data_IF_627228610102
#
_entry.id   IF_627228610102
#
_cell.length_a   1.000
_cell.length_b   1.000
_cell.length_c   1.000
_cell.angle_alpha   90.00
_cell.angle_beta   90.00
_cell.angle_gamma   90.00
#
_symmetry.space_group_name_H-M   'P 1'
#
loop_
_entity.id
_entity.type
_entity.pdbx_description
1 polymer ?
#
# COMPACT_ATOMS: atom_id res chain seq x y z
N UNK A 1 -3.13 -18.28 5.77
CA UNK A 1 -2.67 -16.54 5.97
C UNK A 1 -3.19 -15.86 4.40
N UNK A 2 -3.85 -15.06 4.82
CA UNK A 2 -4.36 -13.71 3.69
C UNK A 2 -3.01 -13.17 3.05
N UNK A 3 -2.58 -13.49 1.69
CA UNK A 3 -1.59 -12.46 1.56
C UNK A 3 -2.51 -11.70 0.11
N UNK A 4 -2.02 -10.88 -0.17
CA UNK A 4 -2.50 -9.55 -1.88
C UNK A 4 -1.51 -9.41 -2.02
N UNK A 5 -1.82 -9.63 -3.59
CA UNK A 5 -1.08 -9.51 -4.57
C UNK A 5 -1.71 -8.69 -5.89
N UNK A 6 -0.88 -7.69 -6.01
CA UNK A 6 -0.66 -7.14 -7.20
C UNK A 6 -0.28 -6.90 -8.42
N UNK A 7 -1.44 -7.75 -9.53
CA UNK A 7 -0.60 -8.31 -11.21
C UNK A 7 -1.34 -7.25 -11.87
N UNK A 8 -0.54 -7.20 -13.15
CA UNK A 8 -0.51 -6.20 -13.69
C UNK A 8 -1.81 -6.59 -14.91
N UNK A 9 -2.77 -5.36 -14.71
CA UNK A 9 -4.08 -5.51 -15.12
C UNK A 9 -4.36 -5.73 -16.69
N UNK A 10 -4.98 -5.89 -17.46
CA UNK A 10 -5.04 -5.80 -18.99
C UNK A 10 -5.54 -4.52 -19.61
N UNK A 11 -4.86 -4.26 -20.78
CA UNK A 11 -4.99 -3.07 -20.89
C UNK A 11 -6.31 -3.33 -21.95
N UNK A 12 -7.58 -2.86 -21.51
CA UNK A 12 -8.74 -2.72 -21.95
C UNK A 12 -9.38 -1.23 -21.93
N UNK A 13 -9.13 -0.40 -23.44
CA UNK A 13 -9.79 0.39 -23.25
C UNK A 13 -11.79 1.03 -23.73
N UNK A 14 -12.19 0.90 -22.49
CA UNK A 14 -13.51 1.19 -22.62
C UNK A 14 -13.94 2.19 -21.85
N UNK A 15 -14.83 2.80 -22.66
CA UNK A 15 -14.90 4.12 -22.33
C UNK A 15 -15.97 3.79 -21.13
N UNK A 16 -15.49 5.02 -20.05
CA UNK A 16 -16.07 4.87 -18.71
C UNK A 16 -17.35 5.61 -18.69
N UNK A 17 -18.94 5.20 -19.04
CA UNK A 17 -19.73 5.84 -18.59
C UNK A 17 -19.78 6.39 -17.32
N UNK A 18 -20.54 7.72 -17.15
CA UNK A 18 -20.48 8.57 -15.84
C UNK A 18 -20.97 7.38 -14.62
N UNK A 19 -19.97 6.90 -13.83
CA UNK A 19 -20.63 5.90 -12.53
C UNK A 19 -20.40 6.59 -11.98
N UNK A 20 -21.29 6.18 -10.64
CA UNK A 20 -21.58 6.60 -9.40
C UNK A 20 -20.35 6.16 -8.56
N UNK A 21 -19.52 7.22 -7.77
CA UNK A 21 -18.50 7.46 -6.99
C UNK A 21 -18.23 6.75 -6.65
N UNK A 22 -16.75 5.78 -6.62
CA UNK A 22 -16.92 4.74 -5.44
C UNK A 22 -16.93 5.28 -4.01
N UNK A 23 -17.77 3.91 -3.61
CA UNK A 23 -18.47 3.87 -1.96
C UNK A 23 -17.05 3.95 -1.22
N UNK A 24 -16.40 4.99 -0.14
CA UNK A 24 -15.03 4.65 0.78
C UNK A 24 -15.20 3.21 1.44
N UNK A 25 -16.59 2.63 1.65
CA UNK A 25 -16.96 1.67 2.55
C UNK A 25 -16.59 0.25 1.42
N UNK A 26 -16.74 0.55 -0.03
CA UNK A 26 -16.30 -0.74 -0.72
C UNK A 26 -14.69 -0.90 -1.23
N UNK A 27 -13.75 -0.09 -0.40
CA UNK A 27 -12.66 -0.48 -0.44
C UNK A 27 -11.69 -0.46 1.32
N UNK A 28 -13.05 -0.57 2.44
CA UNK A 28 -12.10 -1.10 3.45
C UNK A 28 -12.55 -2.34 3.73
N UNK A 29 -11.11 -3.28 4.74
CA UNK A 29 -11.00 -4.38 4.75
C UNK A 29 -10.76 -4.16 6.36
N UNK A 30 -11.76 -3.92 7.26
CA UNK A 30 -11.37 -3.96 8.86
C UNK A 30 -11.25 -5.38 9.26
N UNK A 31 -10.76 -6.25 8.87
CA UNK A 31 -9.68 -7.14 9.36
C UNK A 31 -8.42 -7.18 9.28
N UNK A 32 -7.97 -6.24 8.13
CA UNK A 32 -6.40 -5.51 7.83
C UNK A 32 -6.22 -4.29 9.13
N UNK A 33 -6.97 -3.80 9.36
CA UNK A 33 -7.40 -2.25 10.06
C UNK A 33 -7.19 -3.19 11.39
N UNK A 34 -7.80 -4.29 11.94
CA UNK A 34 -7.85 -5.07 13.35
C UNK A 34 -6.57 -5.40 13.32
N UNK A 35 -6.18 -6.08 12.35
CA UNK A 35 -4.88 -6.49 12.59
C UNK A 35 -3.59 -5.20 12.87
N UNK A 36 -3.23 -4.86 12.19
CA UNK A 36 -2.81 -3.13 12.36
C UNK A 36 -2.41 -2.35 13.53
N UNK A 37 -3.95 -2.71 13.96
CA UNK A 37 -4.56 -1.98 16.04
C UNK A 37 -3.77 -3.08 16.91
N UNK A 38 -3.71 -4.41 16.55
CA UNK A 38 -3.15 -5.36 17.85
C UNK A 38 -1.96 -5.45 17.31
N UNK A 39 -0.66 -4.71 16.46
CA UNK A 39 0.30 -4.50 16.02
C UNK A 39 1.03 -3.80 16.95
N UNK A 40 0.19 -2.09 16.21
CA UNK A 40 0.60 -1.21 17.09
C UNK A 40 0.72 -0.41 18.72
N UNK A 41 -0.92 -1.67 18.76
CA UNK A 41 -0.86 -1.12 20.40
C UNK A 41 -2.27 -0.49 20.34
N UNK A 42 -2.62 0.56 21.39
CA UNK A 42 -3.27 0.94 21.65
C UNK A 42 -3.10 2.66 21.63
N UNK A 43 -1.93 2.94 21.28
CA UNK A 43 -1.55 4.38 21.06
C UNK A 43 -1.34 5.14 20.30
N UNK A 44 -1.57 4.66 18.99
CA UNK A 44 -2.14 5.36 17.39
C UNK A 44 -0.72 5.65 16.87
N UNK A 45 0.32 5.09 17.31
CA UNK A 45 1.72 5.21 17.12
C UNK A 45 1.83 3.97 16.24
N UNK A 46 2.14 4.09 14.94
CA UNK A 46 2.48 2.81 13.98
C UNK A 46 3.86 2.96 13.46
N UNK A 47 4.97 1.84 14.24
CA UNK A 47 6.41 2.00 13.92
C UNK A 47 6.65 1.28 12.28
N UNK A 48 6.97 1.89 11.35
CA UNK A 48 7.29 1.10 10.51
C UNK A 48 9.01 1.50 10.06
N UNK A 49 9.58 0.32 9.23
CA UNK A 49 10.69 -0.17 8.90
C UNK A 49 10.82 -0.26 7.44
N UNK A 50 12.28 0.45 7.07
CA UNK A 50 12.76 0.65 5.30
C UNK A 50 13.64 -0.66 5.17
N UNK A 51 13.49 -2.13 4.58
CA UNK A 51 14.59 -2.47 4.20
C UNK A 51 15.42 -1.95 3.42
N UNK A 52 16.23 -1.04 3.79
CA UNK A 52 17.06 0.14 2.86
C UNK A 52 18.39 -0.78 2.32
N UNK A 53 18.82 -2.12 2.81
CA UNK A 53 19.85 -2.92 2.50
C UNK A 53 20.32 -4.66 2.03
N UNK A 54 18.42 -4.05 1.58
CA UNK A 54 17.68 -5.37 1.16
C UNK A 54 18.11 -6.73 1.70
N UNK A 55 18.00 -6.96 2.94
CA UNK A 55 18.54 -8.21 3.91
C UNK A 55 17.17 -9.28 3.30
N UNK A 56 17.60 -10.32 2.95
CA UNK A 56 16.56 -11.46 2.59
C UNK A 56 16.90 -12.23 1.42
N UNK A 57 17.09 -13.10 1.14
CA UNK A 57 17.44 -13.82 -0.70
C UNK A 57 17.18 -13.15 -1.55
N UNK A 58 15.42 -12.47 -1.61
CA UNK A 58 15.40 -11.67 -2.94
C UNK A 58 14.90 -10.43 -2.75
N UNK A 59 15.40 -10.14 -1.69
CA UNK A 59 15.31 -8.95 -1.34
C UNK A 59 16.34 -7.82 -2.33
N UNK A 60 15.96 -6.26 -2.78
CA UNK A 60 17.02 -5.73 -3.38
C UNK A 60 17.46 -4.43 -2.52
N UNK A 61 18.46 -4.26 -2.34
CA UNK A 61 19.03 -2.49 -1.65
C UNK A 61 18.07 -1.34 -2.32
N UNK A 62 17.47 -0.23 -1.17
CA UNK A 62 16.84 0.33 -1.95
C UNK A 62 17.30 1.93 -2.09
N UNK A 63 17.34 2.76 -3.57
CA UNK A 63 18.22 3.68 -3.75
C UNK A 63 17.41 4.76 -2.36
N UNK A 64 18.60 5.98 -2.46
CA UNK A 64 17.72 6.94 -1.63
C UNK A 64 17.02 7.97 -2.03
N UNK A 65 16.28 7.69 -3.49
CA UNK A 65 14.75 8.33 -3.69
C UNK A 65 13.73 7.33 -3.33
N UNK A 66 14.10 5.93 -3.68
CA UNK A 66 12.63 4.70 -3.22
C UNK A 66 12.71 5.16 -1.45
N UNK A 67 13.79 5.44 -0.51
CA UNK A 67 13.61 5.78 0.91
C UNK A 67 12.97 6.37 0.88
N UNK A 68 12.92 7.95 0.17
CA UNK A 68 12.63 9.12 0.40
C UNK A 68 10.80 9.25 0.15
N UNK A 69 10.40 8.63 -0.96
CA UNK A 69 9.48 8.26 -1.18
C UNK A 69 8.67 7.82 -0.40
N UNK A 70 8.96 6.24 0.15
CA UNK A 70 8.14 5.62 1.47
C UNK A 70 8.16 6.33 2.54
N UNK A 71 9.02 7.34 3.01
CA UNK A 71 9.28 8.35 4.13
C UNK A 71 8.04 9.56 4.05
N UNK A 72 7.88 9.81 2.89
CA UNK A 72 6.82 10.88 2.49
C UNK A 72 5.76 10.42 2.78
N UNK A 73 5.40 9.46 2.14
CA UNK A 73 3.96 8.34 2.37
C UNK A 73 3.68 8.81 3.50
N UNK A 74 4.09 8.08 4.31
CA UNK A 74 4.12 8.20 5.67
C UNK A 74 3.93 9.12 6.56
N UNK A 75 4.91 10.24 6.24
CA UNK A 75 4.63 12.04 6.78
C UNK A 75 3.12 12.29 6.23
N UNK A 76 3.05 11.81 4.94
CA UNK A 76 1.50 12.40 4.21
C UNK A 76 0.29 11.60 5.43
N UNK A 77 0.47 10.64 5.25
CA UNK A 77 -0.52 9.86 6.27
C UNK A 77 -0.95 10.22 7.78
N UNK A 78 0.10 10.61 8.16
CA UNK A 78 0.38 11.38 9.77
C UNK A 78 -0.29 11.95 9.52
N UNK A 79 -0.41 13.13 8.65
CA UNK A 79 -1.30 14.49 8.64
C UNK A 79 -2.50 14.01 8.68
N UNK A 80 -3.30 12.78 7.79
CA UNK A 80 -4.33 12.75 7.08
C UNK A 80 -5.26 12.18 8.47
N UNK A 81 -4.76 11.16 9.13
CA UNK A 81 -5.68 10.29 9.72
C UNK A 81 -4.77 10.18 11.25
N UNK A 82 -5.70 9.84 12.10
CA UNK A 82 -5.60 9.77 13.46
C UNK A 82 -4.21 8.87 14.07
N UNK A 83 -3.30 8.24 13.39
CA UNK A 83 -2.58 7.50 13.31
C UNK A 83 -0.84 8.12 12.89
N UNK A 84 0.05 8.48 14.31
CA UNK A 84 1.44 8.70 14.26
C UNK A 84 2.28 7.72 13.60
N UNK A 85 3.03 7.70 12.67
CA UNK A 85 3.71 7.20 12.09
C UNK A 85 5.87 7.31 12.34
N UNK A 86 6.06 6.43 12.93
CA UNK A 86 7.69 6.80 13.36
C UNK A 86 8.42 5.82 13.06
N UNK A 87 10.08 6.20 12.16
CA UNK A 87 10.42 5.20 11.49
C UNK A 87 11.26 4.57 12.39
N UNK A 88 11.47 2.98 12.61
CA UNK A 88 11.82 1.99 13.37
C UNK A 88 13.42 2.33 13.24
N UNK A 89 14.35 1.97 14.21
CA UNK A 89 16.09 1.79 14.40
C UNK A 89 15.98 0.47 13.64
N UNK A 90 15.24 -0.21 13.83
CA UNK A 90 14.98 -1.74 13.37
C UNK A 90 13.81 -2.67 13.00
N UNK A 91 14.08 -3.20 11.96
CA UNK A 91 13.30 -3.51 10.89
C UNK A 91 12.48 -5.16 11.69
N UNK A 92 12.92 -5.46 13.14
CA UNK A 92 12.31 -6.79 13.74
C UNK A 92 11.50 -6.20 14.78
N UNK A 93 11.39 -4.83 14.96
CA UNK A 93 10.10 -4.58 16.05
C UNK A 93 8.89 -3.01 15.03
N UNK A 94 9.43 -3.47 13.91
CA UNK A 94 8.30 -2.61 13.48
C UNK A 94 6.90 -3.86 13.15
N UNK A 95 5.62 -2.59 13.22
CA UNK A 95 4.57 -2.99 12.50
C UNK A 95 4.16 -3.14 11.33
N UNK A 96 5.30 -2.22 10.46
CA UNK A 96 5.38 -2.50 8.67
C UNK A 96 6.78 -2.21 8.50
N UNK A 97 7.06 -3.56 7.60
CA UNK A 97 8.19 -3.46 6.99
C UNK A 97 7.89 -3.45 5.63
N UNK A 98 8.86 -2.32 5.14
CA UNK A 98 8.46 -1.99 3.00
C UNK A 98 9.47 -2.90 2.53
N UNK A 99 9.85 -3.27 2.01
CA UNK A 99 11.11 -3.92 0.93
C UNK A 99 11.00 -4.07 -0.39
N UNK A 100 11.96 -4.00 -0.71
CA UNK A 100 12.36 -4.11 -2.20
C UNK A 100 12.67 -5.07 -2.72
N UNK A 101 11.45 -6.38 -3.81
CA UNK A 101 12.14 -7.46 -4.01
C UNK A 101 12.41 -7.32 -5.17
N UNK A 102 13.80 -8.39 -5.74
CA UNK A 102 13.64 -8.81 -7.06
C UNK A 102 12.53 -9.71 -8.07
N UNK A 103 12.11 -10.27 -7.35
CA UNK A 103 10.76 -11.52 -7.67
C UNK A 103 9.84 -11.58 -6.38
N UNK A 104 8.74 -11.77 -7.35
CA UNK A 104 7.55 -12.04 -6.37
C UNK A 104 6.31 -12.68 -6.66
N UNK A 105 6.84 -13.84 -8.08
CA UNK A 105 6.14 -14.48 -8.52
C UNK A 105 5.12 -14.48 -9.02
N UNK A 106 5.24 -13.43 -10.32
CA UNK A 106 4.29 -12.76 -11.08
C UNK A 106 3.60 -11.41 -10.96
N UNK A 107 3.76 -11.29 -9.67
CA UNK A 107 3.17 -10.02 -8.73
C UNK A 107 4.07 -9.03 -8.57
N UNK A 108 3.43 -7.94 -8.82
CA UNK A 108 4.26 -6.20 -8.55
C UNK A 108 4.17 -5.84 -7.66
N UNK A 109 3.24 -6.18 -6.55
CA UNK A 109 3.31 -6.06 -5.15
C UNK A 109 2.79 -7.17 -3.82
N UNK A 110 3.47 -6.92 -3.02
CA UNK A 110 2.55 -8.16 -1.95
C UNK A 110 2.60 -7.47 -0.94
N UNK A 111 1.44 -7.12 -0.12
CA UNK A 111 1.16 -7.09 1.32
C UNK A 111 1.06 -8.33 2.00
N UNK A 112 1.53 -8.91 2.94
CA UNK A 112 1.96 -10.22 3.97
C UNK A 112 1.34 -10.05 5.46
N UNK A 113 0.46 -10.66 6.14
CA UNK A 113 0.83 -10.07 7.58
C UNK A 113 1.30 -11.43 8.18
N UNK A 114 2.06 -10.89 8.85
CA UNK A 114 2.83 -12.01 9.86
C UNK A 114 2.39 -11.91 11.21
N UNK A 115 3.55 -13.00 12.29
CA UNK A 115 2.96 -12.82 13.44
C UNK A 115 3.80 -11.19 14.05
N UNK A 116 2.62 -10.63 14.19
CA UNK A 116 3.03 -9.24 15.08
C UNK A 116 3.21 -8.02 14.12
N UNK A 117 3.03 -8.23 12.38
CA UNK A 117 3.66 -7.27 11.48
C UNK A 117 2.97 -7.49 10.19
N UNK A 118 2.94 -5.97 9.25
CA UNK A 118 2.98 -6.67 8.19
C UNK A 118 4.36 -6.31 7.25
N UNK A 119 4.57 -7.80 6.08
CA UNK A 119 5.84 -7.32 5.21
C UNK A 119 5.52 -6.83 4.40
N UNK A 120 5.67 -5.83 3.42
CA UNK A 120 5.22 -5.54 1.83
C UNK A 120 6.49 -5.20 1.18
N UNK A 121 6.02 -5.84 0.11
CA UNK A 121 7.02 -5.85 -1.00
C UNK A 121 6.54 -5.15 -2.03
N UNK A 122 7.27 -4.21 -2.65
CA UNK A 122 6.75 -4.15 -4.31
C UNK A 122 8.32 -4.85 -5.10
N UNK A 123 7.93 -4.85 -6.14
CA UNK A 123 9.23 -5.33 -7.50
C UNK A 123 9.63 -4.33 -8.54
N UNK A 124 10.86 -4.39 -7.77
CA UNK A 124 11.88 -3.44 -9.33
C UNK A 124 12.15 -3.72 -10.22
N UNK A 125 11.57 -2.70 -11.47
CA UNK A 125 11.76 -2.83 -12.33
C UNK A 125 12.54 -1.99 -13.61
N UNK A 126 13.01 -1.38 -12.92
CA UNK A 126 13.77 -0.43 -13.68
C UNK A 126 15.15 -0.38 -12.98
N UNK A 127 16.02 -0.97 -11.83
CA UNK A 127 16.80 -0.73 -10.46
C UNK A 127 16.76 0.74 -9.79
N UNK A 128 17.41 1.53 -9.99
CA UNK A 128 18.03 2.46 -9.28
C UNK A 128 16.34 4.05 -9.45
N UNK A 129 15.81 3.62 -10.82
CA UNK A 129 15.03 4.51 -11.18
C UNK A 129 13.48 4.02 -10.34
N UNK A 130 13.00 4.85 -9.32
CA UNK A 130 11.51 5.14 -9.28
C UNK A 130 10.83 5.12 -10.20
N UNK A 131 10.18 4.34 -10.85
CA UNK A 131 9.27 4.60 -11.68
C UNK A 131 7.91 5.28 -11.05
N UNK A 132 6.48 6.17 -12.01
CA UNK A 132 5.33 6.49 -11.18
C UNK A 132 4.65 4.57 -11.44
N UNK A 133 4.62 4.05 -11.77
CA UNK A 133 4.03 2.74 -11.54
C UNK A 133 4.65 1.96 -10.23
N UNK A 134 6.04 1.46 -10.21
CA UNK A 134 6.43 1.34 -8.72
C UNK A 134 6.01 2.77 -7.51
N UNK A 135 6.02 3.87 -7.91
CA UNK A 135 5.34 4.96 -6.56
C UNK A 135 3.80 3.94 -6.32
N UNK A 136 3.12 4.20 -7.57
CA UNK A 136 1.65 3.23 -7.19
C UNK A 136 1.10 2.37 -6.47
N UNK A 137 2.54 1.56 -6.84
CA UNK A 137 2.61 -0.47 -6.44
C UNK A 137 2.79 -0.04 -4.59
N UNK A 138 4.04 1.02 -4.35
CA UNK A 138 4.42 1.10 -2.95
C UNK A 138 3.27 1.43 -2.19
N UNK A 139 2.24 2.49 -2.71
CA UNK A 139 1.33 3.26 -2.26
C UNK A 139 0.12 1.98 -1.55
N UNK A 140 -0.10 1.65 -3.03
CA UNK A 140 -0.96 0.39 -3.02
C UNK A 140 -1.04 -0.68 -1.93
N UNK A 141 0.37 -1.21 -1.57
CA UNK A 141 1.00 -2.21 -0.55
C UNK A 141 0.70 -1.59 0.83
N UNK A 142 1.36 -0.22 0.54
CA UNK A 142 0.95 0.61 2.51
C UNK A 142 -0.93 0.97 2.48
N UNK A 143 -1.40 1.08 1.32
CA UNK A 143 -2.99 1.12 1.44
C UNK A 143 -3.71 -0.28 2.75
N UNK A 144 -3.35 -1.41 1.76
CA UNK A 144 -3.52 -2.51 2.56
C UNK A 144 -3.20 -2.76 3.80
N UNK A 145 -1.95 -2.20 4.13
CA UNK A 145 -1.16 -2.58 5.98
C UNK A 145 -2.50 -1.54 6.59
N UNK A 146 -2.70 -0.26 6.18
CA UNK A 146 -3.96 0.42 6.51
C UNK A 146 -5.51 0.50 6.75
N UNK A 147 -5.49 -1.28 6.27
CA UNK A 147 -7.10 -1.31 6.04
C UNK A 147 -7.83 -1.14 5.27
N UNK A 148 -6.86 -0.75 3.98
CA UNK A 148 -7.63 -0.57 2.23
C UNK A 148 -8.04 -2.06 1.85
N UNK A 149 -8.81 -1.98 0.96
CA UNK A 149 -8.75 -3.53 -0.16
C UNK A 149 -9.11 -2.69 -1.49
N UNK A 150 -9.15 -3.64 -2.12
CA UNK A 150 -9.50 -3.96 -3.53
C UNK A 150 -11.38 -3.27 -3.53
N UNK A 151 -11.23 -2.34 -4.93
CA UNK A 151 -13.08 -2.29 -4.73
C UNK A 151 -14.00 -3.48 -5.10
N UNK A 152 -14.63 -3.50 -4.07
CA UNK A 152 -15.64 -4.08 -3.74
C UNK A 152 -15.07 -5.85 -3.73
N UNK A 153 -13.88 -6.12 -3.00
CA UNK A 153 -13.13 -7.28 -3.13
C UNK A 153 -12.54 -7.36 -4.17
N UNK A 154 -12.19 -6.90 -5.59
CA UNK A 154 -11.74 -6.77 -6.91
C UNK A 154 -10.71 -6.06 -7.35
N UNK A 155 -9.34 -6.19 -7.75
CA UNK A 155 -9.00 -5.21 -8.00
C UNK A 155 -8.72 -4.84 -9.58
N UNK A 156 -9.36 -5.92 -10.37
CA UNK A 156 -9.43 -5.56 -11.69
C UNK A 156 -11.01 -5.11 -11.63
N UNK A 157 -11.71 -4.51 -10.87
CA UNK A 157 -13.59 -4.63 -10.82
C UNK A 157 -13.70 -3.54 -12.14
N UNK A 158 -14.56 -3.60 -13.41
CA UNK A 158 -14.71 -2.71 -14.21
C UNK A 158 -15.33 -1.25 -14.28
N UNK A 159 -15.55 -1.27 -13.16
CA UNK A 159 -15.98 0.09 -12.91
C UNK A 159 -14.73 1.20 -12.28
N UNK A 160 -14.04 0.89 -11.92
CA UNK A 160 -13.02 1.58 -11.35
C UNK A 160 -11.71 1.61 -11.52
N UNK A 161 -11.07 2.20 -11.29
CA UNK A 161 -9.38 2.71 -12.34
C UNK A 161 -8.80 3.33 -10.85
N UNK A 162 -7.49 3.42 -11.17
CA UNK A 162 -6.20 4.43 -10.29
C UNK A 162 -6.55 5.66 -10.33
N UNK A 163 -7.77 6.09 -11.22
CA UNK A 163 -8.19 7.74 -10.34
C UNK A 163 -9.28 8.03 -9.49
N UNK A 164 -9.61 6.41 -8.78
CA UNK A 164 -10.95 6.40 -8.47
C UNK A 164 -10.37 5.99 -6.93
N UNK A 165 -9.60 5.22 -7.07
CA UNK A 165 -9.02 4.61 -5.57
C UNK A 165 -7.55 3.53 -6.28
N UNK A 166 -6.45 4.21 -5.32
CA UNK A 166 -5.08 3.53 -5.25
C UNK A 166 -5.29 2.35 -5.08
N UNK A 167 -6.05 1.33 -4.74
CA UNK A 167 -6.30 0.07 -4.50
C UNK A 167 -7.00 -0.75 -5.90
N UNK A 168 -7.21 -0.12 -6.91
CA UNK A 168 -7.72 -0.26 -8.37
C UNK A 168 -6.23 -0.85 -9.24
N UNK A 169 -6.25 -2.06 -9.99
CA UNK A 169 -5.49 -2.37 -10.42
C UNK A 169 -5.40 -2.19 -12.41
N UNK A 170 -6.79 -1.54 -12.24
CA UNK A 170 -6.81 -0.57 -13.60
C UNK A 170 -6.30 0.68 -13.56
N UNK A 171 -4.95 0.32 -13.53
CA UNK A 171 -3.47 1.60 -14.37
C UNK A 171 -4.30 2.76 -15.00
N UNK A 172 -4.59 3.58 -14.84
CA UNK A 172 -4.94 4.98 -15.09
C UNK A 172 -3.54 6.43 -15.10
N UNK A 173 -2.33 5.50 -14.46
CA UNK A 173 -1.38 6.87 -14.09
C UNK A 173 -1.71 7.94 -13.02
N UNK A 174 -2.89 7.22 -12.03
CA UNK A 174 -2.65 7.89 -10.69
C UNK A 174 -1.80 7.14 -9.89
N UNK A 175 -0.68 7.75 -8.67
CA UNK A 175 0.01 7.71 -8.19
C UNK A 175 -0.30 7.33 -6.29
N UNK A 176 -1.46 9.21 -6.81
CA UNK A 176 -1.70 9.44 -4.97
C UNK A 176 -2.97 8.63 -4.53
N UNK A 177 -2.97 8.89 -3.32
CA UNK A 177 -4.36 8.65 -2.55
C UNK A 177 -5.07 9.68 -3.28
N UNK A 178 -6.56 8.69 -3.36
CA UNK A 178 -7.56 9.31 -3.78
C UNK A 178 -8.54 10.03 -3.04
N UNK A 179 -9.15 11.07 -3.33
CA UNK A 179 -10.47 11.30 -1.95
C UNK A 179 -11.23 10.30 -1.50
N UNK A 180 -11.24 9.25 -2.06
CA UNK A 180 -12.01 7.83 -1.95
C UNK A 180 -11.38 7.30 -0.92
N UNK A 181 -9.86 6.77 -0.83
CA UNK A 181 -9.09 6.44 0.00
C UNK A 181 -8.50 7.60 1.12
N UNK A 182 -8.88 8.70 1.35
CA UNK A 182 -8.78 9.35 2.41
C UNK A 182 -9.62 9.54 3.24
N UNK A 183 -11.18 9.62 2.69
CA UNK A 183 -12.44 8.97 3.21
C UNK A 183 -12.52 7.53 4.19
N UNK A 184 -11.88 6.60 3.04
CA UNK A 184 -11.55 5.35 4.16
C UNK A 184 -10.67 5.19 5.05
N UNK A 185 -9.83 5.82 4.89
CA UNK A 185 -8.39 5.56 5.97
C UNK A 185 -8.88 6.55 6.99
N UNK A 186 -9.91 7.52 6.99
CA UNK A 186 -10.48 8.43 7.99
C UNK A 186 -11.52 7.89 8.57
N UNK A 187 -12.62 7.13 8.17
CA UNK A 187 -13.64 6.64 8.77
C UNK A 187 -12.74 4.95 9.59
N UNK A 188 -11.33 4.91 9.26
CA UNK A 188 -10.83 3.37 10.00
C UNK A 188 -10.22 4.15 11.19
N UNK A 189 -9.08 5.50 10.93
CA UNK A 189 -8.19 5.70 11.96
C UNK A 189 -8.37 6.80 12.59
N UNK A 190 -9.56 7.92 12.08
CA UNK A 190 -10.35 9.00 12.61
C UNK A 190 -8.99 10.13 12.07
N UNK A 191 -8.59 11.52 12.46
CA UNK A 191 -8.46 12.09 12.22
C UNK A 191 -7.90 12.84 12.68
#
# INVERSE_FOLDING_TARGET
MPAWSLHRGFRGGLQKAATAALDPDGIISRGWARSLRHFSGKDGIVEYAVNAKGKGSDNLPMSKTERRFIHNTFEWLDRLTGLSFVQASSGTTADIRVNCARRLGGSDGLAVRRKGRFDLYWKDQKGWTLTRYEQHVIRHEIGHALGLDHPYGRGAHPRYDTKDTVMSYNWRGNIQFTTTDVQALQQLWGV
#
